data_IF_471485513150
#
_entry.id   IF_471485513150
#
_cell.length_a   1.000
_cell.length_b   1.000
_cell.length_c   1.000
_cell.angle_alpha   90.00
_cell.angle_beta   90.00
_cell.angle_gamma   90.00
#
_symmetry.space_group_name_H-M   'P 1'
#
loop_
_entity.id
_entity.type
_entity.pdbx_description
1 polymer ?
#
# COMPACT_ATOMS: atom_id res chain seq x y z
N UNK A 1 4.20 -8.57 -29.51
CA UNK A 1 4.47 -9.05 -30.46
C UNK A 1 5.54 -9.53 -30.82
N UNK A 2 5.22 -10.35 -32.03
CA UNK A 2 6.17 -11.73 -32.45
C UNK A 2 7.39 -11.07 -32.69
N UNK A 3 8.47 -10.95 -32.42
CA UNK A 3 10.11 -10.89 -32.90
C UNK A 3 10.12 -11.35 -34.17
N UNK A 4 10.10 -10.53 -34.96
CA UNK A 4 10.29 -11.29 -36.92
C UNK A 4 11.97 -12.00 -36.77
N UNK A 5 12.47 -12.97 -37.37
CA UNK A 5 13.50 -14.07 -37.45
C UNK A 5 14.96 -12.79 -37.89
N UNK A 6 14.63 -11.62 -38.52
CA UNK A 6 15.21 -10.40 -38.57
C UNK A 6 15.61 -9.29 -37.57
N UNK A 7 15.17 -9.44 -36.01
CA UNK A 7 15.56 -8.54 -35.66
C UNK A 7 16.26 -9.39 -34.41
N UNK A 8 17.05 -10.64 -34.96
CA UNK A 8 17.78 -11.42 -33.56
C UNK A 8 18.99 -11.45 -34.61
N UNK A 9 20.28 -10.52 -33.97
CA UNK A 9 21.35 -10.43 -34.29
C UNK A 9 22.01 -11.28 -33.52
N UNK A 10 22.29 -12.93 -33.15
CA UNK A 10 22.70 -13.79 -32.68
C UNK A 10 24.55 -14.25 -32.39
N UNK A 11 25.05 -13.79 -31.45
CA UNK A 11 26.57 -14.23 -31.42
C UNK A 11 25.88 -16.10 -30.86
N UNK A 12 27.24 -17.07 -32.16
CA UNK A 12 27.15 -18.59 -31.60
C UNK A 12 26.19 -19.36 -30.96
N UNK A 13 25.37 -19.04 -30.11
CA UNK A 13 23.96 -19.76 -29.56
C UNK A 13 22.95 -19.71 -29.85
N UNK A 14 22.38 -20.60 -30.97
CA UNK A 14 20.74 -20.51 -31.14
C UNK A 14 20.12 -20.00 -29.98
N UNK A 15 19.31 -19.25 -30.53
CA UNK A 15 18.02 -18.41 -29.45
C UNK A 15 17.08 -19.82 -29.77
N UNK A 16 16.65 -20.10 -28.34
CA UNK A 16 15.46 -20.97 -27.45
C UNK A 16 14.19 -20.50 -27.27
N UNK A 17 13.28 -20.43 -28.63
CA UNK A 17 11.42 -19.91 -28.65
C UNK A 17 10.99 -21.05 -27.84
N UNK A 18 10.36 -20.05 -26.91
CA UNK A 18 9.81 -20.42 -26.01
C UNK A 18 7.82 -20.12 -26.13
N UNK A 19 7.22 -20.88 -27.21
CA UNK A 19 5.64 -20.71 -26.77
C UNK A 19 4.65 -20.58 -25.31
N UNK A 20 4.32 -19.58 -25.15
CA UNK A 20 3.52 -19.53 -23.76
C UNK A 20 2.15 -18.80 -24.55
N UNK A 21 1.48 -19.26 -23.35
CA UNK A 21 -0.44 -18.87 -23.62
C UNK A 21 -0.28 -17.36 -22.89
N UNK A 22 0.63 -16.38 -22.55
CA UNK A 22 0.59 -15.25 -21.69
C UNK A 22 2.11 -14.90 -21.65
N UNK A 23 3.01 -13.89 -22.67
CA UNK A 23 4.26 -13.42 -22.21
C UNK A 23 4.34 -12.89 -21.11
N UNK A 24 3.61 -11.57 -20.55
CA UNK A 24 3.72 -11.41 -19.36
C UNK A 24 3.42 -12.03 -18.13
N UNK A 25 2.79 -12.72 -17.87
CA UNK A 25 2.77 -13.98 -16.69
C UNK A 25 4.30 -14.51 -16.91
N UNK A 26 4.51 -15.13 -18.02
CA UNK A 26 5.83 -15.85 -18.28
C UNK A 26 7.03 -15.25 -17.97
N UNK A 27 6.75 -14.16 -18.16
CA UNK A 27 8.13 -13.26 -17.84
C UNK A 27 8.03 -13.13 -16.38
N UNK A 28 7.10 -12.62 -16.19
CA UNK A 28 7.32 -12.47 -14.34
C UNK A 28 7.74 -13.91 -13.71
N UNK A 29 7.19 -14.99 -14.31
CA UNK A 29 7.18 -16.53 -13.49
C UNK A 29 9.13 -16.34 -13.46
N UNK A 30 9.78 -16.53 -14.95
CA UNK A 30 10.97 -16.75 -15.39
C UNK A 30 12.06 -15.90 -14.56
N UNK A 31 11.45 -14.03 -14.11
CA UNK A 31 11.99 -13.26 -13.34
C UNK A 31 12.72 -14.17 -12.14
N UNK A 32 10.78 -14.38 -11.59
CA UNK A 32 11.14 -14.62 -10.21
C UNK A 32 12.40 -16.08 -10.25
N UNK A 33 12.19 -16.94 -10.70
CA UNK A 33 12.98 -18.13 -11.33
C UNK A 33 14.41 -17.48 -11.49
N UNK A 34 15.04 -16.71 -11.78
CA UNK A 34 16.16 -16.17 -12.42
C UNK A 34 17.00 -15.50 -11.34
N UNK A 35 16.19 -15.40 -10.53
CA UNK A 35 16.42 -14.72 -9.26
C UNK A 35 16.05 -15.29 -7.86
N UNK A 36 16.10 -16.94 -8.14
CA UNK A 36 15.90 -17.58 -6.91
C UNK A 36 14.36 -17.29 -6.14
N UNK A 37 13.52 -16.88 -7.12
CA UNK A 37 12.26 -16.64 -6.20
C UNK A 37 11.86 -16.43 -5.37
N UNK A 38 13.45 -14.70 -5.42
CA UNK A 38 13.42 -14.34 -3.74
C UNK A 38 11.90 -13.89 -3.24
N UNK A 39 10.90 -13.16 -3.41
CA UNK A 39 9.24 -13.53 -2.57
C UNK A 39 9.47 -14.76 -1.43
N UNK A 40 9.74 -16.00 -1.52
CA UNK A 40 9.53 -16.81 -0.87
C UNK A 40 10.72 -16.64 -0.04
N UNK A 41 11.41 -15.67 0.36
CA UNK A 41 12.45 -15.63 1.47
C UNK A 41 12.43 -14.39 2.08
N UNK A 42 11.07 -13.18 1.67
CA UNK A 42 10.50 -12.84 2.41
C UNK A 42 9.36 -12.57 3.09
N UNK A 43 8.99 -12.06 3.88
CA UNK A 43 7.27 -11.85 4.76
C UNK A 43 6.62 -10.53 3.54
N UNK A 44 5.99 -11.06 2.20
CA UNK A 44 6.02 -10.32 1.64
C UNK A 44 4.34 -9.74 1.76
N UNK A 45 3.93 -8.17 1.92
CA UNK A 45 2.64 -7.82 1.84
C UNK A 45 2.51 -6.47 1.07
N UNK A 46 1.38 -7.70 0.42
CA UNK A 46 0.90 -6.35 -1.38
C UNK A 46 -0.34 -5.01 -0.48
N UNK A 47 0.25 -3.64 -0.62
CA UNK A 47 -1.21 -2.90 -0.41
C UNK A 47 -1.85 -2.29 -1.62
N UNK A 48 -3.20 -2.28 -1.63
CA UNK A 48 -3.81 -1.96 -3.13
C UNK A 48 -5.65 -1.44 -2.79
N UNK A 49 -5.70 -0.43 -3.33
CA UNK A 49 -6.82 0.36 -3.36
C UNK A 49 -6.62 1.95 -4.20
N UNK A 50 -7.66 3.14 -4.26
CA UNK A 50 -7.36 3.86 -4.54
C UNK A 50 -6.42 4.98 -4.35
N UNK A 51 -6.83 5.11 -3.24
CA UNK A 51 -6.14 6.35 -1.69
C UNK A 51 -5.41 5.08 -0.86
N UNK A 52 -4.15 5.64 -0.22
CA UNK A 52 -3.97 5.81 0.90
C UNK A 52 -2.70 3.53 0.65
N UNK A 53 -2.39 3.47 -0.28
CA UNK A 53 -1.86 2.58 -0.70
C UNK A 53 -0.03 2.71 -0.10
N UNK A 54 0.45 4.09 -0.61
CA UNK A 54 2.09 4.55 0.02
C UNK A 54 2.35 4.41 1.12
N UNK A 55 0.85 5.56 2.05
CA UNK A 55 0.74 5.78 3.39
C UNK A 55 0.92 4.16 4.22
N UNK A 56 0.01 3.18 3.92
CA UNK A 56 0.01 2.11 4.56
C UNK A 56 1.04 1.31 4.18
N UNK A 57 1.62 1.06 3.31
CA UNK A 57 3.18 0.63 3.17
C UNK A 57 4.47 1.04 3.74
N UNK A 58 4.41 2.39 3.65
CA UNK A 58 5.47 3.19 4.24
C UNK A 58 5.04 3.27 5.95
N UNK A 59 4.09 2.92 6.42
CA UNK A 59 3.92 3.16 7.70
C UNK A 59 4.11 1.40 8.02
N UNK A 60 3.69 0.70 7.27
CA UNK A 60 4.05 -0.61 8.15
C UNK A 60 5.67 -0.97 7.94
N UNK A 61 6.51 -0.50 6.77
CA UNK A 61 7.88 0.19 6.54
C UNK A 61 8.72 0.13 8.01
N UNK A 62 7.95 1.48 8.48
CA UNK A 62 8.47 2.44 9.19
C UNK A 62 8.61 1.61 10.90
N UNK A 63 6.97 0.93 11.05
CA UNK A 63 7.04 0.23 11.87
C UNK A 63 7.91 -0.93 12.35
N UNK A 64 7.82 -1.70 11.29
CA UNK A 64 8.29 -2.71 11.60
C UNK A 64 10.18 -2.81 11.05
N UNK A 65 10.82 -1.68 10.91
CA UNK A 65 12.54 -1.04 11.42
C UNK A 65 12.33 -0.53 12.65
N UNK A 66 10.63 0.15 13.34
CA UNK A 66 11.10 0.61 14.84
C UNK A 66 11.26 -0.79 16.03
N UNK A 67 10.75 -1.78 15.30
CA UNK A 67 10.26 -3.20 15.85
C UNK A 67 11.86 -3.67 16.04
N UNK A 68 12.83 -3.30 14.87
CA UNK A 68 13.95 -3.80 14.90
C UNK A 68 14.05 -4.89 13.84
N UNK A 69 13.55 -5.09 12.84
CA UNK A 69 13.29 -5.75 11.97
C UNK A 69 13.79 -5.12 10.65
N UNK A 70 14.49 -5.62 9.65
CA UNK A 70 15.12 -5.51 8.24
C UNK A 70 13.84 -5.39 7.08
N UNK A 71 13.80 -4.67 6.51
CA UNK A 71 12.50 -4.37 6.03
C UNK A 71 12.85 -3.95 4.72
N UNK A 72 12.40 -4.18 3.71
CA UNK A 72 12.22 -3.47 2.80
C UNK A 72 11.15 -2.75 2.25
N UNK A 73 10.84 -2.09 1.31
CA UNK A 73 9.65 -1.28 0.78
C UNK A 73 9.71 -0.95 -0.74
N UNK A 74 8.84 -1.35 -1.41
CA UNK A 74 8.69 -1.37 -2.54
C UNK A 74 7.00 0.09 -3.16
N UNK A 75 7.39 1.39 -3.43
CA UNK A 75 6.66 2.07 -3.21
C UNK A 75 6.82 2.91 -4.88
N UNK A 76 5.32 3.52 -5.08
CA UNK A 76 5.71 4.65 -6.58
C UNK A 76 6.50 5.88 -6.30
N UNK A 77 7.27 6.55 -4.77
CA UNK A 77 7.59 7.60 -4.32
C UNK A 77 9.07 7.26 -4.13
N UNK A 78 9.66 6.07 -3.30
CA UNK A 78 10.81 5.65 -3.51
C UNK A 78 10.73 4.19 -2.97
N UNK A 79 11.97 3.40 -3.36
CA UNK A 79 11.99 2.22 -2.49
C UNK A 79 13.15 2.14 -1.27
N UNK A 80 13.31 1.97 -0.51
CA UNK A 80 13.60 1.25 0.20
C UNK A 80 14.50 0.24 0.82
N UNK A 81 15.84 -0.39 1.05
CA UNK A 81 16.18 -1.54 1.59
C UNK A 81 17.11 -1.58 2.97
N UNK A 82 16.72 -1.80 3.95
CA UNK A 82 16.99 -1.20 5.16
C UNK A 82 16.95 -0.25 5.61
N UNK A 83 16.80 1.28 5.17
CA UNK A 83 16.83 2.21 5.86
C UNK A 83 17.63 3.22 4.36
N UNK A 84 18.34 2.13 3.12
CA UNK A 84 18.57 3.20 2.49
C UNK A 84 17.63 3.36 1.28
N UNK A 85 17.67 4.30 0.41
CA UNK A 85 16.95 5.10 -0.11
C UNK A 85 17.67 4.48 -1.61
N UNK A 86 16.78 3.85 -2.45
CA UNK A 86 17.09 3.12 -3.63
C UNK A 86 16.43 4.11 -5.11
N UNK A 87 17.62 4.74 -5.50
CA UNK A 87 16.97 5.55 -7.03
C UNK A 87 16.34 4.62 -7.78
N UNK A 88 15.01 5.76 -8.34
CA UNK A 88 14.50 4.89 -9.43
C UNK A 88 15.30 4.55 -10.54
N UNK A 89 15.63 3.40 -10.84
CA UNK A 89 16.31 2.74 -11.56
C UNK A 89 14.90 1.57 -12.56
N UNK A 90 15.37 1.33 -13.97
CA UNK A 90 14.90 0.62 -14.30
C UNK A 90 14.93 -1.53 -13.86
N UNK A 91 15.26 -1.03 -12.50
CA UNK A 91 16.11 -2.72 -12.22
C UNK A 91 14.17 -2.83 -12.03
N UNK A 92 14.07 -4.29 -12.28
CA UNK A 92 12.86 -5.24 -12.50
C UNK A 92 12.95 -5.37 -10.61
N UNK A 93 11.60 -5.40 -10.27
CA UNK A 93 11.11 -5.56 -9.25
C UNK A 93 11.50 -6.95 -8.51
N UNK A 94 11.91 -8.12 -9.18
CA UNK A 94 12.61 -9.21 -8.64
C UNK A 94 14.11 -9.15 -8.12
N UNK A 95 14.39 -7.58 -9.38
CA UNK A 95 15.76 -7.76 -8.60
C UNK A 95 15.85 -6.73 -7.59
N UNK A 96 15.38 -6.49 -7.17
CA UNK A 96 14.76 -5.40 -5.92
C UNK A 96 14.79 -5.93 -4.92
N UNK A 97 13.94 -7.01 -5.08
CA UNK A 97 13.16 -8.26 -3.62
C UNK A 97 14.82 -9.28 -3.63
N UNK A 98 15.34 -9.68 -4.63
CA UNK A 98 16.63 -10.21 -4.69
C UNK A 98 17.80 -9.52 -3.42
N UNK A 99 17.91 -8.22 -4.11
CA UNK A 99 19.05 -7.64 -3.04
C UNK A 99 18.38 -7.39 -1.91
N UNK A 100 16.68 -7.26 -1.25
CA UNK A 100 16.16 -7.16 -0.06
C UNK A 100 17.00 -8.66 0.69
N UNK A 101 16.70 -9.23 0.29
CA UNK A 101 16.79 -11.23 0.52
C UNK A 101 18.49 -10.65 0.55
N UNK A 102 19.40 -10.39 -0.02
CA UNK A 102 20.62 -9.86 0.08
C UNK A 102 21.51 -9.27 1.31
N UNK A 103 20.11 -8.32 1.78
CA UNK A 103 20.50 -6.90 3.05
C UNK A 103 20.21 -8.01 3.81
N UNK A 104 19.65 -9.30 3.82
CA UNK A 104 19.02 -9.98 5.03
C UNK A 104 17.65 -9.37 5.81
N UNK A 105 16.53 -8.41 4.79
CA UNK A 105 15.56 -8.33 4.95
C UNK A 105 14.43 -9.29 5.37
N UNK A 106 14.03 -9.63 6.10
CA UNK A 106 12.58 -10.28 6.37
C UNK A 106 11.41 -10.01 6.08
N UNK A 107 10.97 -8.76 5.97
CA UNK A 107 10.11 -8.55 5.82
C UNK A 107 10.24 -7.31 4.33
N UNK A 108 8.56 -7.30 3.35
CA UNK A 108 9.01 -6.76 2.50
C UNK A 108 7.40 -5.84 2.35
N UNK A 109 7.13 -4.01 2.12
CA UNK A 109 5.82 -3.73 1.96
C UNK A 109 5.89 -3.21 0.58
N UNK A 110 4.58 -3.68 -0.27
CA UNK A 110 4.66 -2.67 -1.53
C UNK A 110 3.67 -2.65 -1.62
N UNK A 111 3.57 -1.14 -2.45
CA UNK A 111 2.28 -0.66 -3.41
C UNK A 111 1.86 -1.67 -4.79
N UNK A 112 0.68 -2.01 -4.42
CA UNK A 112 0.14 -2.95 -5.74
C UNK A 112 -0.63 -2.16 -6.23
N UNK A 113 -0.71 -1.52 -7.24
CA UNK A 113 -1.54 -0.73 -8.26
C UNK A 113 -2.58 -1.82 -9.35
N UNK A 114 -3.31 -1.22 -9.32
CA UNK A 114 -4.46 -1.96 -10.72
C UNK A 114 -3.77 -2.33 -11.91
N UNK A 115 -2.83 -1.51 -12.62
CA UNK A 115 -2.26 -1.78 -13.53
C UNK A 115 -1.11 -2.65 -13.32
N UNK A 116 -0.46 -3.01 -12.31
CA UNK A 116 0.89 -3.69 -11.86
C UNK A 116 0.29 -5.18 -11.76
N UNK A 117 -1.29 -5.31 -11.53
CA UNK A 117 -2.05 -6.38 -11.40
C UNK A 117 -2.60 -6.80 -12.85
N UNK A 118 -3.09 -5.93 -13.85
CA UNK A 118 -4.10 -5.98 -14.52
C UNK A 118 -2.59 -6.27 -15.98
N UNK A 119 -1.74 -5.82 -15.89
CA UNK A 119 0.22 -6.03 -16.93
C UNK A 119 1.02 -6.98 -16.11
N UNK A 120 -0.05 -7.99 -14.80
CA UNK A 120 0.62 -9.10 -14.91
C UNK A 120 2.10 -8.96 -14.17
N UNK A 121 2.81 -7.55 -13.60
CA UNK A 121 3.93 -7.11 -13.23
C UNK A 121 4.48 -7.90 -12.05
N UNK A 122 3.44 -8.14 -11.37
CA UNK A 122 3.57 -9.18 -9.92
C UNK A 122 3.41 -10.51 -10.18
N UNK A 123 3.40 -11.29 -11.45
CA UNK A 123 3.83 -12.39 -11.31
C UNK A 123 4.95 -12.89 -11.39
N UNK A 124 4.92 -14.43 -10.32
CA UNK A 124 6.04 -14.84 -10.18
C UNK A 124 5.67 -14.30 -8.33
N UNK A 125 5.29 -13.60 -7.79
CA UNK A 125 5.29 -13.18 -6.63
C UNK A 125 4.71 -14.11 -5.84
N UNK A 126 5.13 -14.05 -4.58
CA UNK A 126 4.16 -14.92 -3.15
C UNK A 126 4.28 -13.86 -2.41
N UNK A 127 3.02 -13.59 -2.19
CA UNK A 127 2.28 -12.55 -0.85
C UNK A 127 2.02 -13.46 0.31
N UNK A 128 2.51 -13.19 1.59
CA UNK A 128 2.17 -13.21 2.66
C UNK A 128 0.73 -12.50 3.43
N UNK A 129 0.05 -11.66 2.81
CA UNK A 129 -1.12 -10.82 2.88
C UNK A 129 -1.14 -9.88 2.04
N UNK A 130 -2.09 -9.41 1.93
CA UNK A 130 -3.05 -8.73 1.22
C UNK A 130 -3.65 -7.48 1.96
N UNK A 131 -4.04 -6.13 1.36
CA UNK A 131 -4.59 -4.74 2.02
C UNK A 131 -5.22 -4.25 1.30
N UNK A 132 -6.37 -4.10 1.06
CA UNK A 132 -7.77 -3.29 0.37
C UNK A 132 -7.97 -1.72 1.13
N UNK A 133 -7.66 -0.62 0.76
CA UNK A 133 -7.73 0.13 0.77
C UNK A 133 -9.53 0.75 1.08
N UNK A 134 -9.47 1.51 -0.22
CA UNK A 134 -10.86 1.62 -0.75
C UNK A 134 -10.80 2.07 -2.39
N UNK A 135 -11.92 2.08 -2.83
CA UNK A 135 -12.11 2.05 -4.11
C UNK A 135 -12.96 3.24 -4.72
N UNK A 136 -12.45 4.19 -5.14
CA UNK A 136 -13.03 5.44 -5.85
C UNK A 136 -12.76 5.69 -7.15
N UNK A 137 -13.67 6.80 -7.86
CA UNK A 137 -12.98 6.52 -9.27
C UNK A 137 -11.66 7.59 -9.15
N UNK A 138 -11.19 6.54 -10.38
CA UNK A 138 -9.75 6.97 -10.64
C UNK A 138 -9.28 5.42 -12.00
N UNK A 139 -8.45 5.92 -12.70
CA UNK A 139 -7.80 5.33 -13.61
C UNK A 139 -8.89 4.96 -14.82
N UNK A 140 -9.79 5.68 -14.77
CA UNK A 140 -10.91 5.25 -15.89
C UNK A 140 -10.05 5.48 -17.33
N UNK A 141 -9.56 6.06 -17.74
CA UNK A 141 -8.91 6.46 -18.74
C UNK A 141 -8.04 5.19 -19.26
N UNK A 142 -7.41 4.27 -18.47
CA UNK A 142 -7.26 2.88 -18.73
C UNK A 142 -7.76 1.31 -18.43
N UNK A 143 -9.08 1.27 -17.12
CA UNK A 143 -9.57 0.61 -17.06
C UNK A 143 -11.28 0.41 -17.35
N UNK A 144 -11.85 1.45 -18.28
CA UNK A 144 -13.02 2.00 -18.76
C UNK A 144 -14.14 2.58 -18.12
N UNK A 145 -14.04 1.47 -17.00
CA UNK A 145 -15.39 0.95 -15.75
C UNK A 145 -14.58 1.18 -14.40
N UNK A 146 -15.60 1.35 -13.79
CA UNK A 146 -15.47 0.71 -12.58
C UNK A 146 -15.15 -0.41 -12.22
N UNK A 147 -15.78 -1.11 -12.72
CA UNK A 147 -16.51 -2.49 -12.48
C UNK A 147 -15.03 -3.14 -13.18
N UNK A 148 -14.62 -2.69 -14.11
CA UNK A 148 -13.42 -3.21 -14.40
C UNK A 148 -12.08 -2.77 -13.31
N UNK A 149 -12.22 -1.95 -12.79
CA UNK A 149 -11.15 -1.00 -12.01
C UNK A 149 -11.10 -2.46 -10.82
N UNK A 150 -12.38 -2.64 -10.21
CA UNK A 150 -12.72 -3.31 -9.28
C UNK A 150 -12.24 -4.72 -9.97
N UNK A 151 -12.59 -5.46 -10.75
CA UNK A 151 -11.71 -7.00 -11.18
C UNK A 151 -10.95 -6.83 -11.27
N UNK A 152 -9.86 -5.84 -11.82
CA UNK A 152 -8.80 -5.59 -11.63
C UNK A 152 -7.85 -6.18 -10.19
N UNK A 153 -8.12 -4.94 -9.63
CA UNK A 153 -7.59 -4.99 -7.90
C UNK A 153 -8.40 -6.55 -7.23
N UNK A 154 -9.61 -6.89 -7.16
CA UNK A 154 -10.16 -8.22 -6.71
C UNK A 154 -9.16 -9.75 -7.22
N UNK A 155 -8.71 -9.79 -8.12
CA UNK A 155 -7.54 -11.11 -8.85
C UNK A 155 -6.61 -10.96 -7.51
N UNK A 156 -6.02 -9.73 -7.64
CA UNK A 156 -4.96 -9.90 -6.23
C UNK A 156 -5.26 -10.60 -5.40
N UNK A 157 -6.80 -10.67 -4.84
CA UNK A 157 -7.15 -11.16 -3.62
C UNK A 157 -7.60 -12.12 -3.91
N UNK A 158 -7.59 -12.79 -4.98
CA UNK A 158 -8.25 -13.81 -5.71
C UNK A 158 -7.25 -14.99 -5.67
N UNK A 159 -6.03 -14.48 -5.75
CA UNK A 159 -4.77 -15.20 -6.00
C UNK A 159 -4.06 -15.21 -4.82
N UNK A 160 -4.55 -14.70 -4.01
CA UNK A 160 -3.75 -15.00 -2.63
C UNK A 160 -3.68 -16.68 -1.89
N UNK A 161 -2.53 -16.64 -1.62
CA UNK A 161 -2.68 -18.29 -1.12
C UNK A 161 -3.25 -18.48 0.42
N UNK A 162 -3.61 -19.59 0.33
CA UNK A 162 -4.11 -20.11 2.50
C UNK A 162 -3.46 -19.97 3.17
N UNK A 163 -1.93 -19.82 2.50
CA UNK A 163 -1.30 -19.32 3.71
C UNK A 163 -1.27 -17.91 4.18
N UNK A 164 -1.99 -16.75 3.45
CA UNK A 164 -2.11 -15.17 3.49
C UNK A 164 -2.90 -15.21 4.52
N UNK A 165 -3.10 -13.68 4.40
CA UNK A 165 -4.12 -12.88 5.14
C UNK A 165 -4.47 -11.85 3.66
N UNK A 166 -5.79 -11.83 3.79
CA UNK A 166 -6.55 -10.43 3.21
C UNK A 166 -7.43 -9.85 3.95
N UNK A 167 -6.57 -8.24 4.21
CA UNK A 167 -7.46 -7.57 4.93
C UNK A 167 -8.32 -6.48 4.16
N UNK A 168 -9.37 -5.94 4.41
CA UNK A 168 -10.37 -5.04 3.93
C UNK A 168 -10.98 -4.51 4.61
N UNK A 169 -10.88 -3.13 4.35
CA UNK A 169 -12.21 -1.74 4.47
C UNK A 169 -13.31 -2.31 4.84
N UNK A 170 -14.12 -2.71 5.28
CA UNK A 170 -15.18 -3.36 5.64
C UNK A 170 -16.24 -1.99 5.41
N UNK A 171 -16.04 -0.55 5.80
CA UNK A 171 -16.43 0.54 5.68
C UNK A 171 -16.83 1.13 3.97
N UNK A 172 -15.89 0.41 3.29
CA UNK A 172 -15.90 0.69 1.70
C UNK A 172 -16.88 -0.61 1.13
N UNK A 173 -17.57 -0.07 0.07
CA UNK A 173 -18.59 -0.72 -0.72
C UNK A 173 -17.83 -1.95 -1.04
N UNK A 174 -16.57 -1.77 -2.34
CA UNK A 174 -15.73 -2.48 -2.44
C UNK A 174 -15.30 -3.85 -1.73
N UNK A 175 -15.40 -3.16 -0.28
CA UNK A 175 -14.47 -3.92 0.67
C UNK A 175 -14.39 -5.74 0.98
N UNK A 176 -15.53 -5.93 0.75
CA UNK A 176 -16.44 -7.43 1.68
C UNK A 176 -16.20 -7.89 -0.14
N UNK A 177 -15.93 -7.33 -1.06
CA UNK A 177 -16.56 -8.33 -2.42
C UNK A 177 -14.88 -9.04 -2.74
N UNK A 178 -13.86 -7.70 -2.14
CA UNK A 178 -11.97 -8.39 -2.50
C UNK A 178 -12.27 -9.64 -1.74
N UNK A 179 -13.04 -9.98 -0.68
CA UNK A 179 -13.35 -11.27 -0.28
C UNK A 179 -13.55 -12.43 -0.26
N UNK A 180 -14.67 -12.24 -1.44
CA UNK A 180 -15.96 -13.20 -2.30
C UNK A 180 -14.98 -14.40 -2.27
N UNK A 181 -13.68 -14.72 -2.89
CA UNK A 181 -12.95 -15.67 -4.07
C UNK A 181 -12.13 -16.25 -3.41
N UNK A 182 -10.87 -15.39 -2.42
CA UNK A 182 -9.76 -15.63 -1.44
C UNK A 182 -9.91 -16.98 -0.80
N UNK A 183 -8.77 -17.42 -0.55
CA UNK A 183 -8.51 -18.67 -0.28
C UNK A 183 -8.04 -18.45 1.32
N UNK A 184 -7.42 -16.76 1.09
CA UNK A 184 -6.26 -16.40 2.09
C UNK A 184 -8.06 -16.09 3.36
N UNK A 185 -6.79 -16.18 4.85
CA UNK A 185 -7.62 -15.86 5.82
C UNK A 185 -8.43 -14.68 6.15
N UNK A 186 -9.62 -14.11 6.10
CA UNK A 186 -10.01 -13.14 5.45
C UNK A 186 -10.57 -12.61 7.05
N UNK A 187 -10.08 -11.30 6.81
CA UNK A 187 -9.73 -10.31 7.76
C UNK A 187 -10.32 -8.91 8.18
N UNK A 188 -11.15 -8.08 8.18
CA UNK A 188 -11.73 -6.79 8.18
C UNK A 188 -11.50 -5.64 9.28
N UNK A 189 -11.14 -4.50 8.57
CA UNK A 189 -10.89 -3.20 9.68
C UNK A 189 -12.32 -2.71 9.28
N UNK A 190 -12.18 -1.68 10.39
CA UNK A 190 -13.77 -0.27 9.82
C UNK A 190 -13.29 0.65 11.23
N UNK A 191 -14.05 1.88 11.10
CA UNK A 191 -14.65 3.15 12.03
C UNK A 191 -16.38 2.82 12.43
N UNK A 192 -17.28 2.50 11.62
CA UNK A 192 -18.41 2.36 11.58
C UNK A 192 -19.15 0.57 11.66
N UNK A 193 -18.43 -0.17 11.40
CA UNK A 193 -18.86 -1.51 11.10
C UNK A 193 -18.43 -2.36 12.02
N UNK A 194 -19.18 -3.54 12.51
CA UNK A 194 -18.17 -4.46 12.99
C UNK A 194 -17.34 -5.32 12.35
N UNK A 195 -16.21 -5.53 12.95
CA UNK A 195 -14.85 -5.73 12.30
C UNK A 195 -13.77 -6.29 13.16
N UNK A 196 -13.03 -7.03 12.84
CA UNK A 196 -11.41 -7.64 13.02
C UNK A 196 -10.83 -6.70 14.17
N UNK A 197 -10.83 -5.72 13.25
CA UNK A 197 -9.88 -4.72 13.97
C UNK A 197 -10.87 -3.38 14.04
N UNK A 198 -11.67 -3.10 15.25
CA UNK A 198 -12.08 -1.89 15.29
C UNK A 198 -11.85 -1.00 15.83
N UNK A 199 -11.77 0.39 15.17
CA UNK A 199 -11.46 1.99 15.21
C UNK A 199 -12.67 2.66 15.78
N UNK A 200 -12.55 3.71 16.36
CA UNK A 200 -13.67 4.84 16.82
C UNK A 200 -12.42 6.06 17.20
N UNK A 201 -12.44 7.47 16.47
CA UNK A 201 -12.29 8.56 16.99
C UNK A 201 -12.31 8.82 17.73
N UNK A 202 -11.99 9.46 19.15
CA UNK A 202 -12.58 10.39 19.91
C UNK A 202 -12.29 11.88 19.81
N UNK A 203 -11.29 12.61 19.61
CA UNK A 203 -10.78 14.00 19.11
C UNK A 203 -9.55 13.63 18.00
N UNK A 204 -9.93 15.13 17.43
CA UNK A 204 -9.26 14.99 16.65
C UNK A 204 -8.40 16.85 15.97
N UNK A 205 -6.66 16.98 16.22
CA UNK A 205 -6.39 18.18 16.40
C UNK A 205 -5.51 18.22 15.14
N UNK A 206 -5.17 19.27 15.09
CA UNK A 206 -3.95 19.58 14.32
C UNK A 206 -2.60 18.90 14.63
N UNK A 207 -2.31 18.92 16.21
CA UNK A 207 -0.89 17.72 16.36
C UNK A 207 -1.27 16.09 16.54
N UNK A 208 -2.15 15.51 16.08
CA UNK A 208 -2.90 14.28 16.10
C UNK A 208 -4.45 13.88 16.71
N UNK A 209 -4.94 12.69 16.59
CA UNK A 209 -6.37 12.14 16.72
C UNK A 209 -5.79 11.13 17.79
N UNK A 210 -6.68 11.16 18.60
CA UNK A 210 -6.84 10.23 19.61
C UNK A 210 -7.99 9.05 19.00
N UNK A 211 -7.30 8.33 19.43
CA UNK A 211 -8.56 6.89 18.91
C UNK A 211 -8.52 5.63 19.89
N UNK A 212 -10.08 4.58 19.45
CA UNK A 212 -9.52 3.58 20.17
C UNK A 212 -9.49 2.73 19.07
N UNK A 213 -8.51 1.68 19.63
CA UNK A 213 -7.93 0.87 18.86
C UNK A 213 -8.20 -0.63 19.39
N UNK A 214 -9.42 -1.67 18.35
CA UNK A 214 -9.90 -2.52 19.63
C UNK A 214 -9.93 -2.55 21.18
N UNK A 215 -10.88 -1.20 21.57
CA UNK A 215 -11.19 -0.84 22.82
C UNK A 215 -10.38 -0.39 23.53
N UNK A 216 -8.74 0.23 22.57
CA UNK A 216 -7.42 0.52 23.85
C UNK A 216 -7.38 1.84 22.63
N UNK A 217 -7.08 2.89 23.92
CA UNK A 217 -6.68 4.29 23.42
C UNK A 217 -5.54 4.13 23.41
N UNK A 218 -5.14 5.50 21.71
CA UNK A 218 -3.94 5.64 21.47
C UNK A 218 -4.28 6.70 21.01
N UNK A 219 -3.22 7.63 21.04
CA UNK A 219 -2.88 9.10 20.89
C UNK A 219 -1.99 9.19 19.62
N UNK A 220 -1.83 9.19 18.22
CA UNK A 220 -1.43 9.03 16.94
C UNK A 220 -1.40 10.64 17.09
N UNK A 221 -0.20 11.10 16.06
CA UNK A 221 0.39 12.48 15.10
C UNK A 221 -0.21 12.19 14.12
N UNK A 222 -1.13 11.75 13.69
CA UNK A 222 -2.16 11.58 12.27
C UNK A 222 -3.39 12.14 12.26
N UNK A 223 -3.78 13.19 11.33
CA UNK A 223 -4.85 13.82 11.55
C UNK A 223 -5.86 13.57 10.10
N UNK A 224 -6.77 13.60 10.33
CA UNK A 224 -7.93 13.07 9.25
C UNK A 224 -8.49 11.44 9.64
N UNK A 225 -9.68 11.21 9.03
CA UNK A 225 -10.52 10.05 8.99
C UNK A 225 -9.90 9.61 8.38
N UNK A 226 -9.38 9.65 7.39
CA UNK A 226 -8.79 8.40 6.34
C UNK A 226 -7.42 7.87 6.51
N UNK A 227 -6.97 8.94 7.79
CA UNK A 227 -5.49 8.46 8.19
C UNK A 227 -5.85 7.53 9.21
N UNK A 228 -7.35 7.42 10.25
CA UNK A 228 -7.36 6.25 11.13
C UNK A 228 -7.93 5.17 10.52
N UNK A 229 -8.37 5.24 9.00
CA UNK A 229 -8.35 3.41 8.61
C UNK A 229 -6.96 3.34 8.05
N UNK A 230 -5.77 4.26 7.51
CA UNK A 230 -4.89 3.77 7.41
C UNK A 230 -3.93 3.56 8.37
N UNK A 231 -4.43 3.80 9.80
CA UNK A 231 -3.75 3.33 11.13
C UNK A 231 -4.21 2.14 11.44
N UNK A 232 -5.69 1.82 11.34
CA UNK A 232 -6.48 0.73 11.73
C UNK A 232 -5.81 -0.48 10.87
N UNK A 233 -5.71 -0.15 9.26
CA UNK A 233 -4.70 -1.13 8.13
C UNK A 233 -3.27 -1.30 8.35
N UNK A 234 -3.07 -1.16 9.05
CA UNK A 234 -1.21 -1.01 9.69
C UNK A 234 -1.13 -1.82 10.87
N UNK A 235 -1.99 -1.61 12.27
CA UNK A 235 -2.35 -2.17 12.62
C UNK A 235 -2.93 -3.58 12.39
N UNK A 236 -3.79 -3.81 12.17
CA UNK A 236 -4.58 -5.02 11.69
C UNK A 236 -3.21 -5.96 10.57
N UNK A 237 -2.79 -5.14 9.73
CA UNK A 237 -1.89 -6.34 9.31
C UNK A 237 -0.57 -6.76 10.19
N UNK A 238 -0.20 -5.54 10.83
CA UNK A 238 0.79 -6.14 11.89
C UNK A 238 0.64 -7.52 12.89
N UNK A 239 -0.79 -7.04 13.51
CA UNK A 239 -1.11 -7.82 14.21
C UNK A 239 -1.53 -9.33 13.40
N UNK A 240 -2.27 -9.27 12.42
CA UNK A 240 -2.20 -10.19 11.29
C UNK A 240 -0.57 -10.98 10.98
N UNK A 241 0.40 -10.57 11.13
CA UNK A 241 1.79 -10.86 10.81
C UNK A 241 2.52 -11.54 11.99
N UNK A 242 1.43 -11.65 13.39
CA UNK A 242 1.77 -12.25 14.78
C UNK A 242 2.48 -11.20 15.80
N UNK A 243 2.67 -9.98 15.56
CA UNK A 243 3.08 -8.81 16.37
C UNK A 243 1.98 -8.49 17.20
N UNK A 244 2.96 -8.44 18.34
CA UNK A 244 1.79 -8.10 19.87
C UNK A 244 1.05 -7.19 19.93
N UNK A 245 -0.23 -6.90 19.98
CA UNK A 245 -1.02 -6.01 19.75
C UNK A 245 -0.51 -4.54 20.99
N UNK A 246 0.18 -4.49 22.02
CA UNK A 246 0.37 -3.67 22.53
C UNK A 246 1.47 -2.73 22.17
N UNK A 247 2.22 -3.77 22.03
CA UNK A 247 3.59 -3.22 21.02
C UNK A 247 3.52 -3.02 19.68
N UNK A 248 2.52 -2.95 18.95
CA UNK A 248 2.05 -2.49 17.80
C UNK A 248 1.76 -1.04 18.15
N UNK A 249 0.54 -0.83 19.06
CA UNK A 249 -0.36 0.26 19.41
C UNK A 249 0.53 1.50 19.93
N UNK A 250 2.18 0.95 20.94
CA UNK A 250 2.97 1.90 21.33
C UNK A 250 4.03 2.00 20.13
N UNK A 251 4.21 1.59 18.85
CA UNK A 251 5.06 2.11 17.80
C UNK A 251 4.34 2.99 16.98
N UNK A 252 2.59 2.49 16.68
CA UNK A 252 2.00 3.12 15.85
C UNK A 252 1.56 4.73 16.84
N UNK A 253 1.82 4.91 17.93
CA UNK A 253 1.46 6.26 18.78
C UNK A 253 3.28 7.33 18.30
N UNK A 254 4.03 6.35 18.23
CA UNK A 254 5.73 7.00 17.79
C UNK A 254 5.46 7.51 16.23
N UNK A 255 4.96 6.69 15.16
CA UNK A 255 4.80 7.20 13.84
C UNK A 255 4.58 8.72 13.44
N UNK A 256 5.42 8.77 12.39
CA UNK A 256 5.07 10.02 11.77
C UNK A 256 4.17 10.14 10.59
N UNK A 257 3.73 11.48 10.06
CA UNK A 257 3.04 11.17 8.70
C UNK A 257 4.13 10.96 8.04
N UNK A 258 4.08 10.62 6.61
CA UNK A 258 4.58 10.20 5.55
C UNK A 258 4.77 11.71 4.72
N UNK A 259 5.98 12.04 4.44
CA UNK A 259 5.98 13.22 3.40
C UNK A 259 5.36 13.14 2.38
N UNK A 260 4.77 14.24 1.79
CA UNK A 260 3.71 14.74 1.07
C UNK A 260 2.05 13.90 1.61
N UNK A 261 1.72 13.40 2.19
CA UNK A 261 0.66 12.50 2.92
C UNK A 261 0.03 13.24 4.22
N UNK A 262 -0.65 14.21 3.89
CA UNK A 262 -0.89 14.95 4.51
C UNK A 262 -0.39 15.83 6.11
N UNK A 263 1.06 15.70 5.26
CA UNK A 263 1.98 16.42 6.42
C UNK A 263 2.05 17.81 6.79
N UNK A 264 1.87 17.56 8.37
CA UNK A 264 1.34 18.68 8.65
C UNK A 264 2.84 19.37 9.13
N UNK A 265 3.18 20.64 9.02
CA UNK A 265 4.54 21.75 9.55
C UNK A 265 3.75 23.13 10.50
N UNK A 266 3.92 23.24 11.30
CA UNK A 266 3.94 23.96 12.46
C UNK A 266 4.66 25.31 11.81
N UNK A 267 3.87 26.50 11.81
CA UNK A 267 4.73 27.82 11.71
C UNK A 267 4.68 28.31 13.08
N UNK A 268 5.87 28.89 13.70
CA UNK A 268 6.05 29.64 14.67
C UNK A 268 5.16 30.97 14.66
N UNK A 269 4.73 31.62 13.30
CA UNK A 269 3.64 32.29 12.89
C UNK A 269 2.57 32.28 13.42
N UNK A 270 1.48 31.00 13.47
CA UNK A 270 0.74 30.45 14.05
C UNK A 270 -0.50 29.93 12.91
N UNK A 271 0.16 29.57 12.04
CA UNK A 271 -0.27 28.79 11.07
C UNK A 271 -0.02 27.32 10.93
N UNK A 272 -0.46 26.44 10.37
CA UNK A 272 -0.42 25.22 9.88
C UNK A 272 -0.40 25.05 8.37
N UNK A 273 0.58 24.70 7.61
CA UNK A 273 0.96 24.06 6.34
C UNK A 273 0.74 22.69 6.13
N UNK A 274 -0.25 22.51 5.58
CA UNK A 274 -0.69 21.03 5.55
C UNK A 274 0.19 20.39 3.61
N UNK A 275 1.00 19.59 3.16
CA UNK A 275 1.40 19.23 1.97
C UNK A 275 0.75 18.07 2.04
N UNK A 276 0.26 17.78 0.99
CA UNK A 276 -0.01 16.48 0.47
C UNK A 276 -0.40 16.18 -1.25
N UNK A 277 -0.48 15.06 -1.62
CA UNK A 277 -0.41 14.36 -3.06
C UNK A 277 -1.95 14.66 -3.54
N UNK A 278 -2.61 14.87 -2.99
CA UNK A 278 -4.36 14.71 -3.75
C UNK A 278 -4.28 15.42 -4.97
N UNK A 279 -4.29 14.65 -6.10
CA UNK A 279 -4.56 14.76 -7.34
C UNK A 279 -5.67 14.32 -8.00
N UNK A 280 -6.70 13.58 -7.34
CA UNK A 280 -7.66 13.73 -7.58
C UNK A 280 -9.08 14.23 -6.86
N UNK A 281 -10.54 14.41 -7.61
CA UNK A 281 -11.43 15.72 -6.88
C UNK A 281 -11.81 14.73 -5.62
N UNK A 282 -12.44 13.40 -5.68
CA UNK A 282 -12.16 12.85 -4.24
C UNK A 282 -11.06 13.06 -2.73
N UNK A 283 -9.74 12.15 -3.17
CA UNK A 283 -8.98 12.69 -2.51
C UNK A 283 -8.53 13.99 -2.04
N UNK A 284 -8.58 14.96 -3.05
CA UNK A 284 -8.57 16.92 -2.75
C UNK A 284 -10.13 17.05 -1.52
N UNK A 285 -10.96 16.49 -1.81
CA UNK A 285 -12.48 16.48 -0.87
C UNK A 285 -12.11 16.02 0.30
N UNK A 286 -11.07 14.68 0.42
CA UNK A 286 -11.05 14.23 1.82
C UNK A 286 -10.37 14.90 2.76
N UNK A 287 -9.34 15.42 1.95
CA UNK A 287 -8.16 16.20 2.30
C UNK A 287 -8.34 17.23 3.20
N UNK A 288 -9.25 18.68 2.61
CA UNK A 288 -10.30 19.63 2.78
C UNK A 288 -11.25 19.01 4.18
N UNK A 289 -11.78 18.32 3.63
CA UNK A 289 -13.24 17.86 4.95
C UNK A 289 -12.56 17.78 5.81
N UNK A 290 -11.23 16.99 6.46
CA UNK A 290 -10.54 16.34 7.40
C UNK A 290 -9.80 17.82 8.38
N UNK A 291 -9.51 18.93 7.37
CA UNK A 291 -8.98 20.64 7.73
C UNK A 291 -10.01 20.89 8.19
N UNK A 292 -11.49 20.92 7.76
CA UNK A 292 -12.67 21.72 8.30
C UNK A 292 -13.43 20.88 9.08
N UNK A 293 -12.83 19.89 9.67
CA UNK A 293 -13.11 18.82 10.64
C UNK A 293 -12.70 19.13 11.88
N UNK A 294 -10.95 19.38 11.59
CA UNK A 294 -10.30 19.47 12.72
C UNK A 294 -10.71 21.49 13.39
N UNK A 295 -10.80 22.45 12.46
CA UNK A 295 -10.74 23.73 12.21
C UNK A 295 -12.53 23.96 12.94
N UNK A 296 -13.30 23.45 13.25
CA UNK A 296 -14.62 23.35 13.83
C UNK A 296 -14.86 24.63 13.94
N UNK A 297 -14.89 25.62 12.24
CA UNK A 297 -15.73 26.84 12.03
C UNK A 297 -15.05 28.09 12.61
N UNK A 298 -13.54 27.32 13.07
CA UNK A 298 -12.65 28.62 13.19
C UNK A 298 -11.46 28.48 12.08
N UNK A 299 -10.80 29.90 12.66
CA UNK A 299 -9.85 30.01 11.07
C UNK A 299 -10.06 29.99 9.86
N UNK A 300 -8.90 30.37 8.76
CA UNK A 300 -9.26 30.42 7.71
C UNK A 300 -8.24 29.37 6.54
N UNK A 301 -8.87 28.67 5.60
CA UNK A 301 -8.15 27.77 4.89
C UNK A 301 -7.77 29.05 3.23
N UNK A 302 -6.62 28.46 3.17
CA UNK A 302 -5.90 28.74 1.67
C UNK A 302 -5.76 27.64 1.12
N UNK A 303 -6.08 27.28 0.21
CA UNK A 303 -6.05 26.10 -0.88
C UNK A 303 -4.70 26.58 -1.90
N UNK A 304 -3.74 25.97 -2.45
CA UNK A 304 -2.82 26.06 -3.20
C UNK A 304 -2.93 24.81 -3.50
N UNK A 305 -3.41 24.15 -5.22
CA UNK A 305 -3.73 23.42 -6.15
C UNK A 305 -2.95 23.72 -7.34
N UNK A 306 -2.56 22.41 -7.66
CA UNK A 306 -1.57 22.39 -9.04
C UNK A 306 -2.36 21.37 -9.75
N UNK A 307 -2.08 20.93 -11.52
CA UNK A 307 -2.84 20.23 -11.55
C UNK A 307 -1.77 19.85 -12.77
N UNK A 308 -1.27 18.82 -12.83
CA UNK A 308 -0.32 17.59 -13.57
C UNK A 308 -1.59 17.66 -14.98
N UNK A 309 -1.09 18.18 -16.17
CA UNK A 309 -2.15 18.21 -17.44
C UNK A 309 -1.50 16.84 -18.01
#
# INVERSE_FOLDING_TARGET
PALSDEDIQVSESKPVFIRVKDSADALGKSLSAWYENPSDNLILVGVTGTNGKTTIATLLYEMFRKMGHKVGLLSTVCNYIDGEAIPPDPVTLHNLMARMVEAGCEYAFMEVSSHSIDQKRISGLSFNGGIFTNLTRDHLDYHKTVENYLKAKKKFFDDLPTSAFALTNADDKAGLVMLQNTAARKLTYSLRTLADFKGKILESHFEGTEMLVNGREVMTRFVGRFNAYNLLAVYGAAVSLGKDPEEVLVVLSDLHSVSGRFQTIQSPKGYTAIVDYAHTPDALTNVLNSIHEVLNGNGRVITVVGCGG
#
